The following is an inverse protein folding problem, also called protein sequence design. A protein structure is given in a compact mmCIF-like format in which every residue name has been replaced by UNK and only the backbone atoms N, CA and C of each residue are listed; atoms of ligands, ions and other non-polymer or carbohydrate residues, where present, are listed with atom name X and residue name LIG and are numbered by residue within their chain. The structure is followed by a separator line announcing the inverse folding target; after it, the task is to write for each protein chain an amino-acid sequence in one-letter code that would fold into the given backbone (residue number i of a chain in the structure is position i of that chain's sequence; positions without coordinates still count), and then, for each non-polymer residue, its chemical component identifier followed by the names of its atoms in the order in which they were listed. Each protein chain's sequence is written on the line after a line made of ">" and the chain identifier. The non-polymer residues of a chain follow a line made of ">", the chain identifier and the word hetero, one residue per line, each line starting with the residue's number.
data_IF_481054738714
#
_entry.id   IF_481054738714
#
_cell.length_a   1.000
_cell.length_b   1.000
_cell.length_c   1.000
_cell.angle_alpha   90.00
_cell.angle_beta   90.00
_cell.angle_gamma   90.00
#
_symmetry.space_group_name_H-M   'P 1'
#
loop_
_entity.id
_entity.type
_entity.pdbx_description
1 polymer ?
#
# COMPACT_ATOMS: atom_id res chain seq x y z
N UNK A 1 0.70 -25.03 -5.18
CA UNK A 1 0.45 -24.05 -5.95
C UNK A 1 0.45 -22.42 -4.98
N UNK A 2 1.42 -21.81 -5.38
CA UNK A 2 1.29 -20.38 -4.68
C UNK A 2 0.32 -18.99 -5.08
N UNK A 3 -0.38 -18.96 -4.04
CA UNK A 3 -1.05 -17.62 -4.52
C UNK A 3 -0.66 -16.72 -3.37
N UNK A 4 0.31 -16.81 -2.56
CA UNK A 4 0.71 -15.47 -1.27
C UNK A 4 1.26 -14.37 -2.94
N UNK A 5 1.25 -13.31 -2.84
CA UNK A 5 1.87 -12.38 -3.86
C UNK A 5 1.98 -11.06 -2.29
N UNK A 6 3.48 -11.17 -2.20
CA UNK A 6 3.91 -10.29 -0.68
C UNK A 6 3.43 -8.82 -1.63
N UNK A 7 2.89 -8.05 -1.25
CA UNK A 7 1.90 -6.86 -1.80
C UNK A 7 2.50 -5.57 -1.07
N UNK A 8 3.08 -4.61 -1.27
CA UNK A 8 3.15 -3.12 -0.25
C UNK A 8 2.57 -2.68 -0.87
N UNK A 9 1.50 -1.91 0.20
CA UNK A 9 -0.05 -0.74 -0.10
C UNK A 9 0.58 0.52 0.68
N UNK A 10 0.90 1.25 -0.55
CA UNK A 10 1.44 2.82 -0.55
C UNK A 10 0.45 3.43 0.00
N UNK A 11 -0.01 4.83 1.24
CA UNK A 11 -1.00 5.25 1.68
C UNK A 11 -2.01 5.03 2.20
N UNK A 12 -1.62 3.85 3.20
CA UNK A 12 -2.32 3.35 3.67
C UNK A 12 -2.91 4.28 5.19
N UNK A 13 -4.12 4.07 5.18
CA UNK A 13 -4.80 4.07 6.13
C UNK A 13 -6.21 3.62 7.36
N UNK A 14 -5.86 3.73 8.57
CA UNK A 14 -6.89 2.83 9.35
C UNK A 14 -8.54 3.68 9.32
N UNK A 15 -8.88 4.46 8.47
CA UNK A 15 -10.10 5.21 8.23
C UNK A 15 -10.78 4.17 7.11
N UNK A 16 -11.66 3.50 7.47
CA UNK A 16 -12.31 2.53 7.03
C UNK A 16 -13.18 2.73 5.87
N UNK A 17 -13.33 4.41 5.12
CA UNK A 17 -13.36 4.81 4.40
C UNK A 17 -12.59 4.96 2.95
N UNK A 18 -11.45 4.87 2.97
CA UNK A 18 -10.65 4.94 2.30
C UNK A 18 -9.93 3.77 1.62
N UNK A 19 -10.02 3.39 0.13
CA UNK A 19 -9.89 2.65 -0.42
C UNK A 19 -8.63 2.03 -0.02
N UNK A 20 -7.90 2.33 0.32
CA UNK A 20 -6.65 1.94 0.79
C UNK A 20 -6.55 0.80 1.67
N UNK A 21 -7.75 1.50 2.81
CA UNK A 21 -8.05 0.16 4.08
C UNK A 21 -8.82 -1.21 3.47
N UNK A 22 -9.78 -0.69 2.19
CA UNK A 22 -10.29 -1.78 1.93
C UNK A 22 -9.29 -2.63 1.11
N UNK A 23 -8.25 -2.41 0.62
CA UNK A 23 -7.54 -2.99 -0.16
C UNK A 23 -6.92 -4.35 0.54
N UNK A 24 -6.15 -3.38 1.31
CA UNK A 24 -5.46 -4.36 2.89
C UNK A 24 -6.34 -5.42 3.34
N UNK A 25 -7.87 -5.02 3.18
CA UNK A 25 -8.57 -6.07 4.42
C UNK A 25 -8.50 -6.93 2.76
N UNK A 26 -8.91 -6.77 2.02
CA UNK A 26 -9.09 -7.96 0.56
C UNK A 26 -8.48 -8.67 0.12
N UNK A 27 -7.08 -8.29 0.48
CA UNK A 27 -5.47 -8.74 0.42
C UNK A 27 -5.17 -9.78 1.96
N UNK A 28 -6.05 -9.33 2.39
CA UNK A 28 -5.80 -10.01 3.64
C UNK A 28 -6.75 -10.93 3.95
N UNK A 29 -7.60 -10.84 3.06
CA UNK A 29 -8.91 -12.28 3.07
C UNK A 29 -8.25 -13.28 2.14
N UNK A 30 -7.58 -12.58 1.20
CA UNK A 30 -7.30 -13.80 0.04
C UNK A 30 -6.00 -14.27 0.61
N UNK A 31 -5.42 -14.22 1.68
CA UNK A 31 -4.47 -14.55 2.34
C UNK A 31 -3.22 -13.65 1.07
N UNK A 32 -2.75 -12.85 1.06
CA UNK A 32 -1.43 -12.22 0.51
C UNK A 32 -1.38 -11.82 1.89
N UNK A 33 0.65 -11.74 2.01
CA UNK A 33 1.20 -11.08 2.84
C UNK A 33 1.48 -9.34 2.05
N UNK A 34 0.73 -8.64 3.35
CA UNK A 34 0.87 -7.01 2.72
C UNK A 34 1.55 -6.55 3.87
N UNK A 35 2.19 -5.56 3.44
CA UNK A 35 3.02 -4.52 4.07
C UNK A 35 2.02 -3.31 3.53
N UNK A 36 1.55 -2.72 4.96
CA UNK A 36 1.08 -1.59 4.51
C UNK A 36 2.11 -0.23 5.22
N UNK A 37 1.94 0.51 4.29
CA UNK A 37 2.59 1.73 4.39
C UNK A 37 1.78 2.96 4.67
N UNK A 38 1.81 4.19 5.71
CA UNK A 38 1.00 5.37 5.62
C UNK A 38 1.79 6.53 5.73
N UNK A 39 1.40 7.34 6.50
CA UNK A 39 1.64 8.60 7.01
C UNK A 39 1.51 8.99 8.62
N UNK A 40 1.04 7.72 8.92
CA UNK A 40 0.75 7.80 10.49
C UNK A 40 0.50 6.14 11.05
N UNK A 41 1.13 6.06 12.29
CA UNK A 41 0.65 4.35 12.63
C UNK A 41 -0.37 4.34 13.19
N UNK A 42 -0.92 2.68 13.00
CA UNK A 42 -2.23 2.45 13.21
C UNK A 42 -2.24 0.83 12.96
N UNK A 43 -3.19 0.40 12.56
CA UNK A 43 -3.66 -0.58 12.39
C UNK A 43 -4.95 -0.60 11.11
N UNK A 44 -5.16 -1.99 10.48
CA UNK A 44 -6.43 -2.40 9.99
C UNK A 44 -6.22 -3.64 10.55
N UNK A 45 -7.22 -3.91 10.83
CA UNK A 45 -7.21 -5.07 11.51
C UNK A 45 -6.42 -5.90 12.69
N UNK A 46 -5.15 -6.61 12.32
CA UNK A 46 -4.15 -7.18 12.41
C UNK A 46 -3.35 -6.81 11.78
N UNK A 47 -2.62 -5.95 10.98
CA UNK A 47 -2.26 -5.40 10.24
C UNK A 47 -1.66 -4.31 10.49
N UNK A 48 -0.32 -4.27 11.01
CA UNK A 48 0.04 -3.11 11.34
C UNK A 48 0.33 -1.87 10.26
N UNK A 49 0.59 -0.79 10.56
CA UNK A 49 0.83 0.65 9.29
C UNK A 49 2.08 1.26 9.84
N UNK A 50 2.75 0.71 8.65
CA UNK A 50 4.28 1.61 9.06
C UNK A 50 4.32 2.51 8.44
N UNK A 51 5.24 3.30 9.17
CA UNK A 51 5.68 4.77 8.06
C UNK A 51 7.17 4.69 7.67
N UNK A 52 7.46 5.61 7.19
CA UNK A 52 8.45 5.62 6.71
C UNK A 52 9.05 5.28 5.19
N UNK A 53 9.91 4.23 5.57
CA UNK A 53 10.67 3.38 4.17
C UNK A 53 11.10 2.39 4.76
N UNK A 54 10.33 0.98 5.14
CA UNK A 54 10.66 -0.04 5.29
C UNK A 54 11.09 -0.75 4.78
N UNK A 55 12.12 -1.77 4.95
CA UNK A 55 13.07 -2.26 4.14
C UNK A 55 12.20 -3.75 4.11
N UNK A 56 12.05 -4.42 2.43
CA UNK A 56 11.30 -5.03 2.33
C UNK A 56 12.03 -6.53 0.90
N UNK A 57 11.77 -7.24 1.25
CA UNK A 57 12.08 -8.53 -0.15
C UNK A 57 11.12 -9.05 -0.38
N UNK A 58 11.28 -9.70 -1.36
CA UNK A 58 10.28 -10.40 -2.92
C UNK A 58 9.12 -9.72 -2.56
N UNK A 59 9.04 -8.49 -3.03
CA UNK A 59 7.98 -7.99 -3.02
C UNK A 59 7.35 -8.20 -4.59
N UNK A 60 5.62 -8.97 -4.33
CA UNK A 60 5.58 -9.01 -5.88
C UNK A 60 5.04 -7.57 -6.77
N UNK A 61 4.06 -6.81 -5.76
CA UNK A 61 3.42 -5.96 -5.96
C UNK A 61 3.37 -4.73 -5.03
N UNK A 62 3.30 -3.35 -5.54
CA UNK A 62 3.19 -2.30 -5.14
C UNK A 62 2.09 -1.64 -5.61
N UNK A 63 0.88 -1.52 -4.37
CA UNK A 63 -0.33 -0.58 -5.09
C UNK A 63 -0.37 1.05 -4.31
N UNK A 64 -0.31 1.89 -5.33
CA UNK A 64 0.01 3.16 -4.81
C UNK A 64 -1.80 3.86 -4.26
N UNK A 65 -1.78 4.05 -3.31
CA UNK A 65 -3.11 5.21 -3.39
C UNK A 65 -2.62 6.49 -2.14
N UNK A 66 -1.51 6.96 -3.28
CA UNK A 66 -0.71 8.61 -2.94
C UNK A 66 -1.08 9.17 -4.17
N UNK A 67 -1.29 11.17 -3.55
CA UNK A 67 -1.23 11.76 -4.90
C UNK A 67 -0.17 11.39 -6.03
N UNK A 68 -0.02 12.92 -6.76
CA UNK A 68 1.09 12.28 -7.52
C UNK A 68 2.52 12.86 -6.73
N UNK A 69 2.20 13.90 -5.79
CA UNK A 69 3.36 14.58 -5.25
C UNK A 69 3.96 13.72 -4.06
N UNK A 70 3.01 12.67 -3.54
CA UNK A 70 3.55 11.66 -3.09
C UNK A 70 4.43 10.77 -3.29
N UNK A 71 3.62 10.41 -4.49
CA UNK A 71 4.26 9.55 -5.47
C UNK A 71 5.78 10.10 -5.78
N UNK A 72 5.69 10.90 -5.60
CA UNK A 72 7.29 11.39 -6.43
C UNK A 72 8.34 10.62 -5.09
N UNK A 73 7.88 11.05 -4.08
CA UNK A 73 8.63 10.89 -3.06
C UNK A 73 8.86 9.60 -2.68
N UNK A 74 7.93 8.94 -3.32
CA UNK A 74 8.73 7.33 -2.77
C UNK A 74 9.12 6.69 -3.93
N UNK A 75 9.29 7.38 -5.04
CA UNK A 75 9.46 6.77 -6.43
C UNK A 75 11.53 6.02 -6.04
N UNK A 76 12.21 6.42 -4.86
CA UNK A 76 13.32 5.97 -5.33
C UNK A 76 12.74 4.59 -3.73
N UNK A 77 12.02 4.53 -3.37
CA UNK A 77 11.77 3.54 -2.61
C UNK A 77 11.24 2.07 -2.97
N UNK A 78 10.62 2.53 -3.97
CA UNK A 78 9.57 1.66 -5.10
C UNK A 78 10.09 0.80 -5.97
N UNK A 79 11.76 1.80 -6.80
CA UNK A 79 12.61 1.26 -7.07
C UNK A 79 13.12 0.42 -6.67
N UNK A 80 13.70 0.51 -5.38
CA UNK A 80 14.73 -0.61 -4.27
C UNK A 80 13.72 -1.85 -3.98
N UNK A 81 12.59 -1.47 -4.00
CA UNK A 81 11.78 -2.65 -3.82
C UNK A 81 11.81 -3.97 -4.71
N UNK A 82 12.36 -3.72 -6.40
CA UNK A 82 12.42 -4.18 -7.47
C UNK A 82 10.97 -5.21 -7.41
N UNK A 83 9.53 -4.44 -7.33
CA UNK A 83 8.48 -5.29 -7.60
C UNK A 83 8.23 -5.86 -8.93
N UNK A 84 7.18 -6.68 -9.11
CA UNK A 84 7.26 -7.47 -10.48
C UNK A 84 6.06 -6.50 -10.65
N UNK A 85 5.12 -5.67 -10.67
CA UNK A 85 4.52 -5.07 -10.73
C UNK A 85 3.87 -3.44 -9.32
N UNK A 86 3.29 -2.53 -10.46
CA UNK A 86 3.18 -1.46 -9.71
C UNK A 86 1.55 -0.81 -9.95
N UNK A 87 1.06 -1.14 -9.20
CA UNK A 87 -0.36 -0.27 -9.43
C UNK A 87 -0.57 0.75 -9.37
N UNK A 88 -0.81 1.70 -9.91
CA UNK A 88 -1.67 3.10 -9.81
C UNK A 88 -3.14 3.14 -9.73
N UNK A 89 -3.49 3.83 -8.52
CA UNK A 89 -4.59 4.14 -8.41
C UNK A 89 -5.53 5.51 -8.49
N UNK A 90 -6.10 5.74 -9.79
CA UNK A 90 -6.07 7.53 -9.57
C UNK A 90 -6.87 8.16 -9.58
N UNK A 91 -7.66 7.02 -9.22
CA UNK A 91 -9.62 7.64 -9.14
C UNK A 91 -9.58 7.76 -7.74
N UNK A 92 -8.93 6.80 -6.83
CA UNK A 92 -8.38 6.58 -5.45
C UNK A 92 -8.16 8.22 -5.04
N UNK A 93 -7.06 8.46 -5.54
CA UNK A 93 -6.87 9.83 -4.62
C UNK A 93 -6.75 10.91 -5.21
N UNK A 94 -7.59 11.03 -6.78
CA UNK A 94 -8.55 11.89 -6.38
C UNK A 94 -9.58 12.23 -5.46
N UNK A 95 -10.09 11.15 -5.63
CA UNK A 95 -11.41 11.09 -4.06
C UNK A 95 -11.25 11.70 -2.45
N UNK A 96 -9.58 10.88 -2.65
CA UNK A 96 -8.86 11.29 -1.33
C UNK A 96 -8.49 13.00 -1.31
N UNK A 97 -8.36 13.52 -2.26
CA UNK A 97 -7.67 14.67 -2.55
C UNK A 97 -8.75 15.82 -2.21
N UNK A 98 -9.59 15.34 -2.83
CA UNK A 98 -11.16 15.98 -2.66
C UNK A 98 -11.13 16.53 -1.20
N UNK A 99 -11.16 16.14 -0.29
CA UNK A 99 -11.26 16.13 1.03
C UNK A 99 -10.37 17.37 1.75
#
# INVERSE_FOLDING_TARGET
>A
MELNKKTVVLGASNNPERYSFLAVEKLKKYHHTVVAVGNKLGNIGETPILTGFPAEQGVDTVTLYLNPVLQAQYYQYILSLKPKRIIFNPGTENAALSE
#
